data_IF_538177622332
#
_entry.id   IF_538177622332
#
_cell.length_a   1.000
_cell.length_b   1.000
_cell.length_c   1.000
_cell.angle_alpha   90.00
_cell.angle_beta   90.00
_cell.angle_gamma   90.00
#
_symmetry.space_group_name_H-M   'P 1'
#
loop_
_entity.id
_entity.type
_entity.pdbx_description
1 polymer ?
#
# COMPACT_ATOMS: atom_id res chain seq x y z
N UNK A 1 -23.43 -14.78 22.11
CA UNK A 1 -23.06 -14.62 20.17
C UNK A 1 -22.07 -15.18 19.46
N UNK A 2 -22.00 -15.86 18.45
CA UNK A 2 -20.72 -16.23 17.58
C UNK A 2 -20.49 -15.16 16.76
N UNK A 3 -19.59 -14.84 16.48
CA UNK A 3 -19.23 -14.13 15.72
C UNK A 3 -19.35 -14.60 14.30
N UNK A 4 -19.84 -13.76 12.95
CA UNK A 4 -20.44 -14.24 11.60
C UNK A 4 -19.54 -14.87 11.26
N UNK A 5 -17.89 -14.40 10.96
CA UNK A 5 -16.82 -14.91 10.49
C UNK A 5 -16.39 -15.90 11.23
N UNK A 6 -16.77 -16.87 12.52
CA UNK A 6 -16.11 -17.81 13.43
C UNK A 6 -17.28 -18.71 12.96
N UNK A 7 -16.82 -19.98 12.22
CA UNK A 7 -17.46 -21.19 11.73
C UNK A 7 -16.48 -21.84 12.94
N UNK A 8 -17.51 -22.81 13.75
CA UNK A 8 -16.88 -24.36 14.48
C UNK A 8 -16.86 -24.97 13.63
N UNK A 9 -15.81 -26.21 13.58
CA UNK A 9 -15.89 -27.74 12.49
C UNK A 9 -16.59 -28.61 13.83
N UNK A 10 -17.66 -29.31 12.98
CA UNK A 10 -18.08 -30.45 13.23
C UNK A 10 -18.43 -31.67 12.19
N UNK A 11 -18.76 -32.91 12.65
CA UNK A 11 -18.90 -34.03 11.90
C UNK A 11 -19.23 -33.57 9.96
N UNK A 12 -20.40 -32.81 9.83
CA UNK A 12 -20.59 -32.06 8.47
C UNK A 12 -19.90 -30.94 7.80
N UNK A 13 -18.51 -30.11 8.55
CA UNK A 13 -17.71 -29.75 7.75
C UNK A 13 -16.91 -30.19 6.53
N UNK A 14 -16.63 -29.31 5.66
CA UNK A 14 -16.21 -29.83 4.67
C UNK A 14 -14.78 -29.53 5.29
N UNK A 15 -13.57 -30.33 4.43
CA UNK A 15 -11.62 -30.21 5.14
C UNK A 15 -12.01 -28.21 4.19
N UNK A 16 -11.13 -28.07 5.19
CA UNK A 16 -10.53 -26.78 5.03
C UNK A 16 -9.25 -26.53 3.98
N UNK A 17 -9.51 -25.87 3.04
CA UNK A 17 -8.19 -25.29 2.41
C UNK A 17 -7.02 -24.46 3.01
N UNK A 18 -6.04 -24.50 2.82
CA UNK A 18 -4.97 -23.50 3.28
C UNK A 18 -3.90 -23.33 2.15
N UNK A 19 -3.40 -22.21 1.85
CA UNK A 19 -2.49 -21.76 1.68
C UNK A 19 -0.84 -22.39 1.64
N UNK A 20 -0.20 -23.14 0.94
CA UNK A 20 1.39 -23.48 1.74
C UNK A 20 1.97 -23.21 0.75
N UNK A 21 2.86 -22.04 0.64
CA UNK A 21 3.29 -21.28 -0.72
C UNK A 21 2.86 -21.32 -1.46
N UNK A 22 3.18 -21.47 -3.13
CA UNK A 22 2.35 -21.60 -4.22
C UNK A 22 1.38 -23.23 -4.51
N UNK A 23 1.06 -23.65 -3.12
CA UNK A 23 0.01 -24.75 -3.20
C UNK A 23 -1.37 -24.04 -2.61
N UNK A 24 -2.29 -25.28 -2.94
CA UNK A 24 -3.36 -24.99 -1.54
C UNK A 24 -3.11 -26.66 -1.32
N UNK A 25 -3.43 -26.83 0.03
CA UNK A 25 -4.05 -28.12 0.75
C UNK A 25 -4.88 -28.23 1.54
N UNK A 26 -5.72 -29.16 1.76
CA UNK A 26 -6.38 -29.40 2.38
C UNK A 26 -6.32 -30.00 3.28
N UNK A 27 -6.68 -29.04 4.89
CA UNK A 27 -6.35 -29.50 6.24
C UNK A 27 -7.46 -30.18 7.04
N UNK A 28 -7.45 -31.22 7.38
CA UNK A 28 -8.10 -31.66 8.32
C UNK A 28 -8.34 -31.19 9.63
N UNK A 29 -8.91 -30.56 10.40
CA UNK A 29 -9.56 -29.98 11.35
C UNK A 29 -10.04 -31.16 12.60
N UNK A 30 -9.94 -30.63 13.35
CA UNK A 30 -10.78 -31.69 14.99
C UNK A 30 -11.98 -30.92 15.10
N UNK A 31 -13.10 -32.07 15.50
CA UNK A 31 -14.11 -31.37 16.10
C UNK A 31 -14.11 -30.34 17.13
N UNK A 32 -14.77 -29.07 17.29
CA UNK A 32 -14.54 -27.83 18.05
C UNK A 32 -13.92 -26.57 17.39
N UNK A 33 -12.90 -27.41 16.47
CA UNK A 33 -12.16 -26.24 16.17
C UNK A 33 -12.68 -24.81 15.48
N UNK A 34 -12.19 -23.43 15.87
CA UNK A 34 -12.71 -22.60 15.34
C UNK A 34 -12.04 -22.17 14.36
N UNK A 35 -12.39 -21.81 12.85
CA UNK A 35 -12.09 -20.96 11.84
C UNK A 35 -12.53 -20.06 11.81
N UNK A 36 -11.64 -18.68 11.85
CA UNK A 36 -12.17 -17.32 11.22
C UNK A 36 -11.89 -16.90 10.19
N UNK A 37 -12.74 -16.55 9.17
CA UNK A 37 -12.99 -16.02 8.31
C UNK A 37 -12.69 -14.02 7.65
N UNK A 38 -12.22 -14.12 6.75
CA UNK A 38 -12.18 -12.28 6.70
C UNK A 38 -13.48 -11.77 6.31
N UNK A 39 -13.71 -10.37 6.55
CA UNK A 39 -14.91 -9.93 6.54
C UNK A 39 -15.50 -9.87 4.91
N UNK A 40 -16.48 -10.15 4.39
CA UNK A 40 -17.04 -10.00 2.82
C UNK A 40 -16.30 -8.54 2.46
N UNK A 41 -15.94 -8.28 1.33
CA UNK A 41 -15.67 -7.31 0.59
C UNK A 41 -16.48 -5.83 0.90
N UNK A 42 -16.51 -4.62 1.13
CA UNK A 42 -17.53 -3.89 0.97
C UNK A 42 -17.52 -3.05 -0.13
N UNK A 43 -18.36 -2.07 -0.79
CA UNK A 43 -18.61 -1.80 -1.59
C UNK A 43 -17.14 -0.69 -2.48
N UNK A 44 -17.04 -0.82 -3.45
CA UNK A 44 -15.96 0.46 -3.82
C UNK A 44 -16.90 1.51 -4.31
N UNK A 45 -15.93 2.65 -4.34
CA UNK A 45 -16.38 3.85 -4.78
C UNK A 45 -16.80 3.91 -6.14
N UNK A 46 -18.33 4.20 -6.93
CA UNK A 46 -18.59 4.63 -8.18
C UNK A 46 -17.84 5.22 -9.19
N UNK A 47 -16.95 6.15 -8.82
CA UNK A 47 -15.90 7.45 -9.60
C UNK A 47 -14.73 7.33 -8.84
N UNK A 48 -13.85 6.37 -8.73
CA UNK A 48 -12.33 7.15 -8.21
C UNK A 48 -11.92 8.42 -8.85
N UNK A 49 -12.04 8.70 -9.91
CA UNK A 49 -11.17 9.94 -10.82
C UNK A 49 -11.82 10.91 -10.27
N UNK A 50 -13.31 11.06 -9.78
CA UNK A 50 -14.13 11.99 -9.20
C UNK A 50 -13.47 12.41 -7.57
N UNK A 51 -13.18 11.04 -6.78
CA UNK A 51 -13.06 11.29 -5.79
C UNK A 51 -11.58 11.53 -5.42
N UNK A 52 -10.52 11.41 -6.28
CA UNK A 52 -9.49 11.54 -6.17
C UNK A 52 -9.75 13.25 -6.40
N UNK A 53 -10.18 13.81 -7.76
CA UNK A 53 -10.06 15.21 -7.57
C UNK A 53 -11.06 15.84 -6.69
N UNK A 54 -12.22 15.69 -5.75
CA UNK A 54 -12.36 15.72 -4.86
C UNK A 54 -11.69 16.12 -3.86
N UNK A 55 -10.77 15.10 -3.04
CA UNK A 55 -9.77 14.90 -2.27
C UNK A 55 -8.88 15.68 -2.18
N UNK A 56 -8.24 16.25 -3.16
CA UNK A 56 -7.03 16.92 -3.60
C UNK A 56 -7.59 18.40 -3.85
N UNK A 57 -8.76 18.54 -3.91
CA UNK A 57 -9.23 20.13 -3.88
C UNK A 57 -10.37 20.34 -2.51
N UNK A 58 -10.66 19.30 -1.61
CA UNK A 58 -11.01 19.36 -0.49
C UNK A 58 -10.11 18.77 0.58
N UNK A 59 -9.19 18.99 0.63
CA UNK A 59 -7.95 18.60 2.11
C UNK A 59 -8.52 18.96 3.36
N UNK A 60 -7.73 17.65 3.63
CA UNK A 60 -8.13 17.87 5.51
C UNK A 60 -7.41 18.60 5.85
N UNK A 61 -7.51 19.40 6.83
CA UNK A 61 -6.56 20.57 7.72
C UNK A 61 -5.03 20.89 6.48
N UNK A 62 -5.69 21.08 5.61
CA UNK A 62 -4.35 21.79 4.52
C UNK A 62 -5.69 22.61 3.36
N UNK A 63 -3.86 23.79 2.38
CA UNK A 63 -4.82 24.38 1.66
C UNK A 63 -5.46 23.15 0.55
N UNK A 64 -6.42 23.24 -0.32
CA UNK A 64 -6.41 22.84 -1.70
C UNK A 64 -4.96 22.89 -2.76
N UNK A 65 -4.70 21.16 -2.91
CA UNK A 65 -3.67 21.51 -3.73
C UNK A 65 -2.93 22.77 -4.62
N UNK A 66 -4.00 23.00 -5.34
CA UNK A 66 -3.95 24.08 -6.51
C UNK A 66 -3.58 24.97 -6.01
N UNK A 67 -3.66 25.68 -4.42
CA UNK A 67 -3.15 26.96 -3.87
C UNK A 67 -1.82 26.74 -3.62
N UNK A 68 -1.56 25.91 -3.59
CA UNK A 68 0.01 25.54 -3.02
C UNK A 68 0.64 25.60 -4.57
N UNK A 69 0.45 25.27 -5.65
CA UNK A 69 0.83 25.14 -6.75
C UNK A 69 1.21 26.42 -7.41
N UNK A 70 2.70 27.21 -8.10
CA UNK A 70 3.27 27.63 -8.78
C UNK A 70 4.21 27.65 -9.75
N UNK A 71 4.20 28.47 -11.00
CA UNK A 71 5.17 28.23 -11.76
C UNK A 71 6.74 28.26 -11.42
N UNK A 72 7.32 27.37 -11.90
CA UNK A 72 8.99 27.51 -11.55
C UNK A 72 9.34 26.79 -9.83
N UNK A 73 8.19 25.96 -9.17
CA UNK A 73 8.51 25.46 -8.33
C UNK A 73 9.27 23.84 -8.47
N UNK A 74 9.95 22.97 -7.63
CA UNK A 74 10.23 21.93 -7.89
C UNK A 74 9.23 21.15 -6.71
N UNK A 75 8.26 20.26 -7.67
CA UNK A 75 7.44 19.29 -6.80
C UNK A 75 7.99 17.49 -7.09
N UNK A 76 8.41 17.52 -6.09
CA UNK A 76 8.73 15.45 -5.64
C UNK A 76 7.62 15.21 -5.44
N UNK A 77 6.88 13.49 -6.46
CA UNK A 77 5.74 12.91 -5.89
C UNK A 77 6.62 11.85 -5.54
N UNK A 78 6.42 11.33 -4.06
CA UNK A 78 6.39 10.00 -3.68
C UNK A 78 5.49 8.98 -3.44
N UNK A 79 5.67 7.76 -3.95
CA UNK A 79 4.84 6.54 -4.33
C UNK A 79 5.15 5.43 -3.98
N UNK A 80 4.24 4.83 -3.06
CA UNK A 80 4.52 3.51 -2.66
C UNK A 80 4.80 2.47 -3.68
N UNK A 81 5.57 1.54 -3.11
CA UNK A 81 6.51 0.61 -3.95
C UNK A 81 5.22 -0.40 -3.84
N UNK A 82 5.24 -1.30 -5.22
CA UNK A 82 4.57 -2.82 -5.90
C UNK A 82 4.56 -4.04 -4.14
N UNK A 83 5.34 -3.46 -2.84
CA UNK A 83 5.14 -4.31 -2.10
C UNK A 83 3.47 -4.36 -1.23
N UNK A 84 3.07 -2.95 -1.73
CA UNK A 84 1.30 -2.93 -1.49
C UNK A 84 0.78 -2.97 -2.86
N UNK A 85 -0.72 -3.33 -2.67
CA UNK A 85 -1.13 -4.28 -1.90
C UNK A 85 -0.49 -5.43 -2.57
N UNK A 86 -0.75 -6.91 -2.01
CA UNK A 86 -0.32 -7.56 -2.06
C UNK A 86 -1.61 -9.26 -2.22
N UNK A 87 -2.09 -10.02 -3.12
CA UNK A 87 -1.07 -9.49 -4.73
C UNK A 87 -1.63 -8.09 -5.43
N UNK A 88 -0.75 -7.79 -6.23
CA UNK A 88 -0.98 -6.98 -6.67
C UNK A 88 -2.49 -6.75 -7.78
N UNK A 89 -2.80 -5.36 -7.73
CA UNK A 89 -4.08 -4.74 -8.13
C UNK A 89 -4.22 -4.87 -9.82
N UNK A 90 -5.42 -5.34 -9.75
CA UNK A 90 -5.34 -5.22 -11.62
C UNK A 90 -5.30 -3.94 -11.84
N UNK A 91 -4.93 -3.58 -13.66
CA UNK A 91 -5.26 -1.98 -14.04
C UNK A 91 -6.00 -1.53 -14.25
N UNK A 92 -6.15 -0.28 -14.32
CA UNK A 92 -5.29 0.65 -14.12
C UNK A 92 -5.26 0.83 -11.93
N UNK A 93 -3.73 0.78 -11.66
CA UNK A 93 -3.50 0.76 -10.50
C UNK A 93 -4.04 2.17 -9.83
N UNK A 94 -4.08 2.16 -8.40
CA UNK A 94 -4.66 3.60 -7.98
C UNK A 94 -3.87 4.44 -7.87
N UNK A 95 -2.31 4.41 -7.87
CA UNK A 95 -1.25 5.15 -7.75
C UNK A 95 -1.31 5.54 -9.59
N UNK A 96 -1.60 4.78 -10.43
CA UNK A 96 -1.43 5.56 -11.79
C UNK A 96 -2.58 6.71 -11.64
N UNK A 97 -3.89 6.17 -11.28
CA UNK A 97 -5.22 7.29 -10.98
C UNK A 97 -5.22 8.20 -10.53
N UNK A 98 -3.64 8.55 -9.21
CA UNK A 98 -3.71 9.36 -8.90
C UNK A 98 -3.02 10.44 -9.37
N UNK A 99 -1.82 9.80 -9.81
CA UNK A 99 -1.04 10.56 -10.37
C UNK A 99 -1.33 10.98 -11.60
N UNK A 100 -2.48 10.58 -12.61
CA UNK A 100 -2.85 11.27 -13.51
C UNK A 100 -3.40 12.31 -12.80
N UNK A 101 -4.69 12.77 -12.15
CA UNK A 101 -5.06 13.62 -11.93
C UNK A 101 -3.80 14.91 -11.28
N UNK A 102 -3.07 14.26 -10.68
CA UNK A 102 -2.13 15.13 -9.86
C UNK A 102 -1.21 15.56 -10.88
N UNK A 103 -0.72 15.27 -12.27
CA UNK A 103 0.09 15.48 -13.06
C UNK A 103 -0.64 16.55 -14.27
N UNK A 104 -1.97 16.31 -14.13
CA UNK A 104 -2.69 17.01 -15.11
C UNK A 104 -2.80 18.02 -14.04
N UNK A 105 -2.57 18.39 -12.81
CA UNK A 105 -3.14 19.74 -11.97
C UNK A 105 -2.08 20.20 -12.20
N UNK A 106 -0.82 19.96 -12.03
CA UNK A 106 0.17 20.44 -11.86
C UNK A 106 0.85 21.47 -12.84
N UNK A 107 0.67 20.59 -14.41
CA UNK A 107 0.85 21.20 -15.97
C UNK A 107 0.02 22.79 -15.93
N UNK A 108 -1.65 22.45 -15.55
CA UNK A 108 -2.80 23.69 -15.61
C UNK A 108 -2.12 24.38 -14.67
N UNK A 109 -1.10 24.42 -13.44
CA UNK A 109 -0.79 25.70 -12.53
C UNK A 109 0.41 25.88 -13.06
N UNK A 110 1.54 25.09 -14.27
CA UNK A 110 2.49 25.88 -14.84
C UNK A 110 3.41 25.05 -14.00
N UNK A 111 3.50 24.41 -13.35
CA UNK A 111 4.72 23.08 -12.68
C UNK A 111 5.24 22.57 -13.42
N UNK A 112 6.60 22.57 -13.95
CA UNK A 112 6.73 21.66 -14.87
C UNK A 112 8.37 20.77 -14.32
N UNK A 113 8.78 21.25 -13.68
CA UNK A 113 9.88 20.66 -12.26
C UNK A 113 9.57 19.46 -11.95
N UNK A 114 9.23 18.71 -12.15
CA UNK A 114 8.55 17.28 -11.41
C UNK A 114 9.73 16.40 -11.19
N UNK A 115 9.68 15.81 -10.44
CA UNK A 115 11.00 14.30 -9.82
C UNK A 115 9.88 13.45 -9.37
N UNK A 116 10.05 11.97 -9.63
CA UNK A 116 8.74 11.24 -9.13
C UNK A 116 10.13 9.90 -8.26
N UNK A 117 9.58 9.91 -7.06
CA UNK A 117 10.09 8.31 -6.06
C UNK A 117 9.95 7.45 -5.56
N UNK A 118 10.15 6.06 -6.32
CA UNK A 118 9.23 4.96 -5.54
C UNK A 118 10.09 4.48 -4.32
N UNK A 119 8.88 4.80 -3.11
CA UNK A 119 9.61 4.59 -1.68
C UNK A 119 9.62 3.29 -1.89
N UNK A 120 10.77 2.52 -1.68
CA UNK A 120 11.24 1.23 -1.85
C UNK A 120 11.89 1.30 -0.36
N UNK A 121 12.63 2.35 0.40
CA UNK A 121 13.26 2.30 1.53
C UNK A 121 14.35 1.12 1.22
N UNK A 122 14.56 -0.05 2.22
CA UNK A 122 15.07 -1.48 1.78
C UNK A 122 14.85 -2.61 1.11
N UNK A 123 13.82 -2.28 0.61
CA UNK A 123 13.07 -3.24 -0.21
C UNK A 123 14.02 -3.28 -1.38
N UNK A 124 14.10 -4.11 -2.13
CA UNK A 124 15.07 -4.38 -3.60
C UNK A 124 14.04 -3.24 -4.61
N UNK A 125 14.78 -3.18 -5.26
CA UNK A 125 14.38 -1.87 -6.13
C UNK A 125 13.36 -2.90 -7.32
N UNK A 126 12.20 -1.86 -7.61
CA UNK A 126 11.49 -1.77 -8.84
C UNK A 126 12.04 -2.49 -9.70
N UNK A 127 11.33 -3.66 -10.68
CA UNK A 127 12.00 -3.65 -12.35
C UNK A 127 11.28 -2.48 -13.26
N UNK A 128 11.59 -2.10 -14.12
CA UNK A 128 10.88 -1.40 -15.38
C UNK A 128 9.47 -1.90 -15.75
N UNK A 129 8.83 -2.79 -15.41
CA UNK A 129 8.37 -3.51 -15.81
C UNK A 129 7.22 -3.82 -14.76
N UNK A 130 7.27 -3.78 -13.12
CA UNK A 130 6.56 -3.24 -12.23
C UNK A 130 5.84 -2.18 -11.81
N UNK A 131 7.22 -1.32 -12.11
CA UNK A 131 6.90 0.70 -11.92
C UNK A 131 6.09 0.48 -13.31
N UNK A 132 6.33 0.07 -14.54
CA UNK A 132 5.50 0.51 -15.63
C UNK A 132 3.75 -0.37 -15.43
N UNK A 133 3.98 -1.54 -14.41
CA UNK A 133 2.59 -1.71 -13.99
C UNK A 133 1.78 -0.36 -13.57
N UNK A 134 2.82 -0.43 -12.40
CA UNK A 134 2.07 0.53 -11.55
C UNK A 134 1.48 1.78 -11.89
N UNK A 135 2.36 2.60 -11.98
CA UNK A 135 2.25 4.25 -12.48
C UNK A 135 1.88 4.42 -14.32
N UNK A 136 1.65 2.87 -15.02
CA UNK A 136 1.25 3.16 -15.84
C UNK A 136 1.67 3.35 -17.02
N UNK A 137 1.67 2.82 -18.68
CA UNK A 137 2.77 3.23 -19.65
C UNK A 137 2.76 4.50 -20.27
N UNK A 138 1.99 5.44 -19.84
CA UNK A 138 1.69 6.64 -20.10
C UNK A 138 2.88 7.91 -19.39
N UNK A 139 2.63 7.63 -18.59
CA UNK A 139 3.41 8.18 -16.89
C UNK A 139 5.06 7.60 -17.16
N UNK A 140 4.98 6.14 -16.61
CA UNK A 140 6.19 5.57 -17.24
C UNK A 140 7.08 5.86 -18.72
N UNK A 141 6.05 6.10 -19.50
CA UNK A 141 7.39 6.37 -20.72
C UNK A 141 7.94 8.32 -21.26
N UNK A 142 6.62 9.03 -19.90
CA UNK A 142 7.29 10.40 -19.84
C UNK A 142 8.23 10.50 -19.04
N UNK A 143 8.41 9.54 -17.89
CA UNK A 143 9.07 10.01 -16.81
C UNK A 143 10.47 9.19 -16.22
N UNK A 144 10.13 7.76 -16.88
CA UNK A 144 11.01 7.21 -16.41
C UNK A 144 12.25 6.80 -17.65
N UNK A 145 13.65 6.62 -17.57
CA UNK A 145 13.99 6.62 -15.73
C UNK A 145 14.38 7.94 -15.54
N UNK A 146 14.67 8.99 -15.86
CA UNK A 146 15.18 10.32 -15.63
C UNK A 146 14.79 10.59 -14.50
N UNK A 147 13.11 10.97 -14.67
CA UNK A 147 12.53 11.64 -13.83
C UNK A 147 11.58 10.80 -12.56
N UNK A 148 11.93 9.90 -12.76
CA UNK A 148 10.74 8.29 -11.87
C UNK A 148 11.73 7.62 -11.74
N UNK A 149 12.83 7.28 -10.12
CA UNK A 149 13.41 6.15 -10.11
C UNK A 149 12.91 5.83 -8.56
N UNK A 150 14.00 4.49 -8.44
CA UNK A 150 13.28 4.21 -6.68
C UNK A 150 14.53 4.79 -6.08
N UNK A 151 13.92 4.80 -4.87
CA UNK A 151 15.07 5.43 -3.74
C UNK A 151 15.93 4.31 -3.38
N UNK A 152 17.16 4.63 -3.00
CA UNK A 152 18.16 3.93 -2.39
C UNK A 152 18.25 4.34 -1.31
N UNK A 153 18.26 3.29 -0.20
CA UNK A 153 18.75 3.82 1.52
C UNK A 153 20.02 3.28 1.77
N UNK A 154 20.60 2.66 0.58
CA UNK A 154 21.68 2.55 1.32
C UNK A 154 23.07 3.73 0.48
N UNK A 155 22.59 4.25 -0.67
CA UNK A 155 22.88 6.14 -1.44
C UNK A 155 23.43 7.29 -0.31
N UNK A 156 24.18 6.59 0.70
CA UNK A 156 24.56 7.64 2.06
C UNK A 156 24.65 9.72 0.73
N UNK A 157 25.16 9.55 0.28
CA UNK A 157 25.20 10.68 -0.66
C UNK A 157 23.88 11.47 -0.69
N UNK A 158 22.83 10.46 -1.07
CA UNK A 158 21.31 11.14 -1.40
C UNK A 158 20.35 10.91 -0.46
N UNK A 159 21.01 11.11 1.02
CA UNK A 159 20.48 11.29 2.33
C UNK A 159 20.72 12.72 2.78
N UNK A 160 19.41 12.86 3.44
CA UNK A 160 19.95 14.56 4.15
C UNK A 160 19.36 14.18 5.91
N UNK A 161 20.22 14.64 6.67
CA UNK A 161 19.08 14.40 7.94
C UNK A 161 18.31 15.81 8.17
N UNK A 162 17.17 15.50 9.11
CA UNK A 162 16.53 16.95 9.04
C UNK A 162 16.53 17.34 10.32
N UNK A 163 16.78 16.22 11.21
CA UNK A 163 17.01 16.60 13.17
C UNK A 163 17.28 15.13 13.69
N UNK A 164 16.76 15.06 14.97
CA UNK A 164 16.71 14.25 16.28
C UNK A 164 15.51 15.10 16.91
N UNK A 165 14.52 13.62 17.49
CA UNK A 165 13.71 14.01 17.93
C UNK A 165 13.86 14.19 19.69
N UNK A 166 12.94 14.89 20.22
CA UNK A 166 13.67 14.94 22.13
C UNK A 166 14.11 13.48 22.65
N UNK A 167 13.62 12.11 21.58
CA UNK A 167 13.79 10.97 22.36
C UNK A 167 15.12 10.66 21.86
N UNK A 168 15.85 11.02 20.75
CA UNK A 168 16.96 10.83 20.71
C UNK A 168 17.04 10.08 18.97
N UNK A 169 15.74 10.30 18.43
CA UNK A 169 15.20 9.32 17.43
C UNK A 169 15.89 10.38 15.95
N UNK A 170 16.88 9.52 15.09
CA UNK A 170 17.50 10.20 14.06
C UNK A 170 16.56 10.61 12.98
N UNK A 171 15.85 11.58 12.41
CA UNK A 171 15.67 11.52 11.09
C UNK A 171 16.35 11.86 9.46
N UNK A 172 16.46 11.11 9.08
CA UNK A 172 16.87 11.20 7.79
C UNK A 172 16.04 10.72 6.63
N UNK A 173 15.59 11.53 4.97
CA UNK A 173 15.38 11.28 4.28
C UNK A 173 16.00 11.51 2.79
N UNK A 174 15.54 11.05 1.81
CA UNK A 174 15.92 11.09 0.64
C UNK A 174 16.15 12.61 0.35
N UNK A 175 17.30 13.23 -0.35
CA UNK A 175 18.02 14.32 -0.86
C UNK A 175 17.08 15.36 -1.39
N UNK A 176 16.61 14.19 -1.99
CA UNK A 176 14.95 15.13 -3.66
C UNK A 176 14.25 15.52 -2.38
N UNK A 177 13.59 14.53 -2.11
CA UNK A 177 12.06 14.56 -1.40
C UNK A 177 12.09 16.00 -0.37
N UNK A 178 13.87 15.99 0.21
CA UNK A 178 13.86 16.96 1.79
C UNK A 178 14.22 18.29 1.34
N UNK A 179 14.33 18.64 0.06
CA UNK A 179 15.20 19.95 -0.79
C UNK A 179 13.83 20.29 -1.88
N UNK A 180 12.51 19.38 -1.52
CA UNK A 180 11.50 19.88 -2.64
C UNK A 180 10.57 21.17 -2.20
N UNK A 181 10.16 21.91 -3.01
CA UNK A 181 9.30 23.23 -2.74
C UNK A 181 7.78 22.53 -2.06
N UNK A 182 7.50 21.10 -2.46
CA UNK A 182 6.44 20.71 -2.43
C UNK A 182 6.63 18.93 -2.17
N UNK A 183 6.68 18.29 -1.07
CA UNK A 183 6.42 16.70 -1.65
C UNK A 183 5.20 16.57 -1.23
N UNK A 184 4.59 15.51 -2.94
CA UNK A 184 3.10 15.11 -2.80
C UNK A 184 3.69 13.67 -2.44
N UNK A 185 3.16 12.84 -1.56
CA UNK A 185 2.88 11.62 -1.03
C UNK A 185 1.91 10.87 -1.18
N UNK A 186 2.05 9.91 -2.37
CA UNK A 186 0.72 9.14 -2.70
C UNK A 186 0.97 7.51 -2.21
N UNK A 187 0.52 7.76 -1.12
CA UNK A 187 -0.09 6.20 -0.76
C UNK A 187 -1.18 5.18 -1.08
N UNK A 188 -0.54 4.26 -0.66
CA UNK A 188 -2.22 2.95 -0.63
C UNK A 188 -1.92 2.33 0.69
N UNK A 189 -3.37 2.91 1.51
CA UNK A 189 -3.41 2.36 2.61
C UNK A 189 -4.16 1.09 2.88
N UNK A 190 -3.49 -0.82 2.60
CA UNK A 190 -4.07 -1.64 3.04
C UNK A 190 -4.41 -2.20 4.10
N UNK A 191 -3.55 -2.10 5.25
CA UNK A 191 -3.55 -2.65 6.02
C UNK A 191 -3.64 -1.45 7.29
N UNK A 192 -3.91 -1.16 8.61
CA UNK A 192 -3.62 -0.18 9.77
C UNK A 192 -2.51 0.46 9.87
N UNK A 193 -1.39 -0.34 9.34
CA UNK A 193 0.06 0.17 9.29
C UNK A 193 0.16 0.96 8.37
N UNK A 194 -0.18 1.07 7.18
CA UNK A 194 0.24 1.95 6.08
C UNK A 194 -0.29 3.29 5.92
N UNK A 195 0.31 4.47 5.33
CA UNK A 195 -0.49 5.70 5.50
C UNK A 195 0.57 6.59 6.86
N UNK A 196 0.27 7.82 6.74
CA UNK A 196 0.10 8.80 7.75
C UNK A 196 2.10 8.85 7.68
N UNK A 197 2.50 9.46 8.92
CA UNK A 197 3.97 9.67 8.84
C UNK A 197 4.94 8.23 8.71
N UNK A 198 4.40 7.31 8.43
CA UNK A 198 5.11 5.64 7.73
C UNK A 198 5.63 6.15 6.64
N UNK A 199 4.60 6.64 5.82
CA UNK A 199 4.76 6.98 4.24
C UNK A 199 6.50 7.62 4.49
N UNK A 200 6.63 8.65 4.76
CA UNK A 200 7.94 9.56 4.43
C UNK A 200 8.94 9.19 5.29
N UNK A 201 9.12 8.55 6.63
CA UNK A 201 10.06 8.46 7.39
C UNK A 201 10.19 6.79 7.40
N UNK A 202 9.20 6.08 6.87
CA UNK A 202 10.00 4.73 6.33
C UNK A 202 10.31 4.43 4.45
N UNK A 203 9.37 4.81 4.18
CA UNK A 203 9.83 4.46 2.36
C UNK A 203 10.90 5.97 1.59
N UNK A 204 11.05 6.86 2.75
CA UNK A 204 11.64 7.30 1.78
C UNK A 204 13.33 7.71 3.03
N UNK A 205 13.69 7.02 3.58
CA UNK A 205 14.27 7.06 4.49
C UNK A 205 15.57 5.77 4.71
N UNK A 206 16.95 6.80 5.10
CA UNK A 206 18.55 5.91 5.17
C UNK A 206 18.21 4.51 6.62
N UNK A 207 19.39 3.91 6.81
CA UNK A 207 19.30 3.47 7.78
C UNK A 207 19.16 3.91 8.95
N UNK A 208 19.85 5.14 8.99
CA UNK A 208 19.74 5.72 10.51
C UNK A 208 18.76 6.09 11.18
N UNK A 209 17.87 6.40 10.41
CA UNK A 209 16.36 6.93 10.95
C UNK A 209 15.31 5.43 11.10
N UNK A 210 15.72 4.35 9.84
CA UNK A 210 15.21 3.07 9.83
C UNK A 210 14.91 2.44 11.11
N UNK A 211 16.38 2.15 11.68
CA UNK A 211 16.68 1.35 12.89
C UNK A 211 16.19 2.02 14.02
N UNK A 212 15.25 3.34 14.14
CA UNK A 212 15.09 3.49 15.36
C UNK A 212 13.55 3.42 15.62
N UNK A 213 12.83 2.72 14.51
CA UNK A 213 11.61 2.18 14.76
C UNK A 213 11.41 0.72 14.50
N UNK A 214 12.62 0.45 13.35
CA UNK A 214 12.69 -1.10 13.08
C UNK A 214 13.03 -2.09 13.52
N UNK A 215 13.37 -2.00 15.26
CA UNK A 215 14.30 -2.96 16.09
C UNK A 215 13.51 -3.70 17.03
N UNK A 216 14.08 -4.70 17.70
CA UNK A 216 12.56 -5.78 18.78
C UNK A 216 12.65 -4.49 19.74
N UNK A 217 13.07 -3.90 20.44
CA UNK A 217 12.40 -3.04 21.73
C UNK A 217 11.00 -2.25 20.99
N UNK A 218 11.13 -1.48 19.93
CA UNK A 218 9.90 -0.93 19.14
C UNK A 218 9.26 -1.82 18.95
N UNK A 219 9.41 -2.80 18.40
CA UNK A 219 8.17 -4.45 18.04
C UNK A 219 7.68 -4.41 18.77
N UNK A 220 8.03 -5.14 20.58
CA UNK A 220 7.74 -5.66 21.34
C UNK A 220 6.80 -4.42 21.89
N UNK A 221 6.65 -3.44 21.60
CA UNK A 221 6.00 -2.43 22.33
C UNK A 221 4.80 -1.77 21.46
N UNK A 222 3.63 -3.08 22.05
CA UNK A 222 2.68 -3.48 21.16
C UNK A 222 2.02 -3.54 20.39
N UNK A 223 1.29 -3.21 19.54
CA UNK A 223 0.69 -4.52 18.16
C UNK A 223 0.67 -3.37 17.30
N UNK A 224 1.73 -3.31 16.29
CA UNK A 224 1.83 -2.84 14.93
C UNK A 224 0.50 -2.24 13.75
N UNK A 225 -0.31 -3.44 13.98
CA UNK A 225 -1.72 -3.80 13.17
C UNK A 225 -2.74 -2.79 13.82
N UNK A 226 -2.54 -1.98 15.51
CA UNK A 226 -3.76 -1.34 16.38
C UNK A 226 -2.44 0.08 16.46
N UNK A 227 -2.67 1.09 15.57
CA UNK A 227 -1.59 1.95 15.62
C UNK A 227 -1.88 2.70 16.92
N UNK A 228 -2.89 2.93 17.74
CA UNK A 228 -3.10 3.49 18.77
C UNK A 228 -2.61 2.94 19.87
N UNK A 229 -2.02 1.96 19.70
CA UNK A 229 -1.26 0.99 21.47
C UNK A 229 0.28 0.75 20.46
N UNK A 230 0.84 1.09 19.18
CA UNK A 230 2.23 0.63 19.04
C UNK A 230 3.05 1.63 19.29
N UNK A 231 3.91 0.79 19.69
CA UNK A 231 5.33 1.31 20.07
C UNK A 231 6.19 2.21 18.64
N UNK A 232 5.76 1.43 17.48
CA UNK A 232 6.34 1.48 15.87
C UNK A 232 5.53 2.78 15.44
N UNK A 233 4.07 3.06 15.43
CA UNK A 233 3.21 4.26 15.63
C UNK A 233 3.46 4.97 15.56
N UNK A 234 3.36 5.14 17.39
CA UNK A 234 4.22 6.65 17.83
C UNK A 234 5.45 7.12 17.41
N UNK A 235 6.63 6.39 17.25
CA UNK A 235 8.10 6.39 16.41
C UNK A 235 7.84 7.26 14.88
N UNK A 236 6.78 6.72 14.73
CA UNK A 236 6.33 7.26 13.23
C UNK A 236 5.61 8.71 13.23
N UNK A 237 4.69 8.90 14.55
CA UNK A 237 4.30 10.20 14.66
C UNK A 237 5.26 11.35 15.14
N UNK A 238 6.29 11.19 15.85
CA UNK A 238 7.29 11.71 16.25
C UNK A 238 8.23 12.20 15.40
N UNK A 239 8.79 11.35 14.65
CA UNK A 239 10.07 11.26 13.56
C UNK A 239 8.75 12.29 12.28
N UNK A 240 7.79 11.79 12.15
CA UNK A 240 7.33 12.63 10.39
C UNK A 240 6.69 13.58 11.34
N UNK A 241 6.69 14.13 12.40
CA UNK A 241 6.71 15.74 12.57
C UNK A 241 8.01 17.03 12.88
N UNK A 242 9.23 15.84 12.36
CA UNK A 242 10.45 16.11 11.97
C UNK A 242 10.08 16.90 11.09
N UNK A 243 9.99 15.80 9.91
CA UNK A 243 9.43 15.66 8.40
C UNK A 243 8.77 17.12 7.70
N UNK A 244 7.17 16.98 8.63
CA UNK A 244 6.37 18.65 8.42
C UNK A 244 6.88 19.64 8.79
N UNK A 245 7.81 19.92 9.62
CA UNK A 245 8.27 21.07 10.74
C UNK A 245 9.43 21.49 9.22
N UNK A 246 9.79 20.57 8.80
CA UNK A 246 11.20 21.06 7.50
C UNK A 246 11.38 21.18 5.95
N UNK A 247 9.95 20.22 5.53
CA UNK A 247 9.27 19.81 4.30
C UNK A 247 7.77 19.86 4.11
N UNK A 248 7.05 20.93 3.38
CA UNK A 248 5.67 20.96 3.00
C UNK A 248 6.01 19.91 2.04
N UNK A 249 4.92 18.67 3.18
CA UNK A 249 3.96 17.55 2.53
C UNK A 249 2.52 17.94 2.43
N UNK A 250 2.65 17.01 0.76
CA UNK A 250 0.80 17.00 1.08
C UNK A 250 0.49 15.53 0.58
N UNK A 251 -0.17 15.04 1.69
CA UNK A 251 -0.59 13.60 1.58
C UNK A 251 -1.83 13.31 0.87
N UNK A 252 -1.72 12.21 0.19
CA UNK A 252 -2.64 11.79 -1.06
C UNK A 252 -2.56 9.92 -0.11
N UNK A 253 -3.85 9.30 0.68
CA UNK A 253 -4.31 8.22 0.72
C UNK A 253 -5.44 7.42 0.15
N UNK A 254 -5.29 6.47 -0.13
CA UNK A 254 -5.81 5.60 -0.86
C UNK A 254 -6.31 4.18 0.31
N UNK A 255 -7.62 4.03 0.07
CA UNK A 255 -7.96 2.94 0.84
C UNK A 255 -8.80 1.59 -0.14
N UNK A 256 -8.30 0.36 0.39
CA UNK A 256 -8.61 -0.82 -0.98
C UNK A 256 -10.04 -1.46 -0.23
N UNK A 257 -10.17 -2.25 -0.21
CA UNK A 257 -11.50 -3.52 0.02
C UNK A 257 -10.59 -4.82 -0.05
N UNK A 258 -10.68 -5.54 0.56
CA UNK A 258 -10.30 -7.15 1.02
C UNK A 258 -10.85 -7.94 -0.45
N UNK A 259 -10.89 -7.42 -1.47
CA UNK A 259 -10.89 -8.24 -2.77
C UNK A 259 -10.19 -9.01 -3.62
N UNK A 260 -9.49 -9.80 -2.63
CA UNK A 260 -8.65 -10.41 -3.53
C UNK A 260 -8.58 -11.14 -4.32
N UNK A 261 -9.80 -11.97 -4.70
CA UNK A 261 -9.67 -13.25 -6.01
C UNK A 261 -10.79 -12.51 -6.43
N UNK A 262 -10.13 -12.89 -7.90
CA UNK A 262 -11.18 -12.52 -8.99
C UNK A 262 -12.12 -13.29 -9.53
N UNK A 263 -12.87 -13.98 -9.96
CA UNK A 263 -14.04 -14.61 -10.95
C UNK A 263 -13.31 -15.83 -10.45
N UNK A 264 -12.67 -16.19 -11.64
CA UNK A 264 -12.30 -17.84 -11.90
C UNK A 264 -11.57 -18.00 -10.30
N UNK A 265 -10.75 -17.25 -9.45
CA UNK A 265 -10.59 -17.96 -8.07
C UNK A 265 -11.34 -17.23 -6.69
N UNK A 266 -12.64 -16.30 -7.33
CA UNK A 266 -13.41 -15.99 -6.17
C UNK A 266 -14.01 -17.05 -5.20
N UNK A 267 -14.51 -18.21 -5.61
CA UNK A 267 -14.64 -19.74 -4.18
C UNK A 267 -13.55 -19.91 -3.01
N UNK A 268 -12.35 -19.50 -3.27
CA UNK A 268 -11.02 -19.35 -2.52
C UNK A 268 -11.60 -18.30 -1.45
N UNK A 269 -12.12 -16.96 -1.61
CA UNK A 269 -12.42 -16.58 -0.39
C UNK A 269 -13.78 -16.75 0.14
N UNK A 270 -14.71 -17.84 -0.12
CA UNK A 270 -15.47 -18.27 0.34
C UNK A 270 -15.64 -19.56 2.10
N UNK A 271 -16.28 -19.69 2.70
CA UNK A 271 -15.99 -21.00 3.56
C UNK A 271 -16.98 -21.62 2.77
N UNK A 272 -15.72 -23.14 2.76
CA UNK A 272 -16.02 -24.11 2.00
C UNK A 272 -17.12 -24.93 2.53
N UNK A 273 -17.80 -24.60 3.38
CA UNK A 273 -19.39 -25.66 3.83
C UNK A 273 -19.82 -24.81 2.74
N UNK A 274 -19.81 -23.81 2.41
CA UNK A 274 -20.64 -22.64 1.51
C UNK A 274 -20.53 -22.72 -0.40
N UNK A 275 -19.60 -23.72 -0.34
CA UNK A 275 -19.52 -23.77 -2.07
C UNK A 275 -20.54 -24.48 -2.58
N UNK A 276 -20.88 -24.17 -3.53
CA UNK A 276 -21.69 -24.87 -4.51
C UNK A 276 -21.26 -26.22 -4.77
N UNK A 277 -22.13 -27.48 -5.31
CA UNK A 277 -21.45 -28.28 -6.15
C UNK A 277 -19.94 -28.04 -7.30
N UNK A 278 -20.01 -27.02 -8.07
CA UNK A 278 -19.42 -26.83 -9.03
C UNK A 278 -18.26 -25.79 -8.72
N UNK A 279 -18.25 -24.98 -7.50
CA UNK A 279 -17.39 -24.75 -6.87
C UNK A 279 -16.22 -25.08 -6.22
N UNK A 280 -16.99 -26.47 -5.67
CA UNK A 280 -16.32 -27.90 -4.58
C UNK A 280 -15.32 -28.06 -5.92
N UNK A 281 -16.42 -28.89 -6.59
CA UNK A 281 -15.46 -29.16 -7.80
C UNK A 281 -13.83 -28.85 -8.55
N UNK A 282 -14.36 -27.55 -8.72
CA UNK A 282 -12.94 -26.89 -9.18
C UNK A 282 -12.23 -26.37 -8.26
N UNK A 283 -12.42 -25.96 -6.86
CA UNK A 283 -11.45 -25.99 -5.52
C UNK A 283 -10.42 -27.17 -5.62
N UNK A 284 -10.85 -28.79 -5.46
CA UNK A 284 -10.46 -30.04 -5.67
C UNK A 284 -9.59 -30.40 -7.18
N UNK A 285 -9.60 -29.40 -8.33
CA UNK A 285 -8.79 -29.92 -9.31
C UNK A 285 -8.29 -28.33 -9.43
N UNK A 286 -8.38 -27.51 -8.58
CA UNK A 286 -7.50 -26.34 -7.99
C UNK A 286 -5.92 -27.16 -7.48
N UNK A 287 -6.55 -27.47 -6.15
CA UNK A 287 -5.45 -28.63 -5.25
C UNK A 287 -4.76 -29.74 -6.03
N UNK A 288 -5.25 -30.24 -7.04
CA UNK A 288 -4.83 -31.28 -7.58
C UNK A 288 -3.70 -31.09 -8.64
N UNK A 289 -4.33 -29.85 -9.37
CA UNK A 289 -3.30 -28.85 -10.36
C UNK A 289 -2.00 -28.48 -9.90
N UNK A 290 -2.25 -27.83 -8.81
CA UNK A 290 -0.93 -27.14 -8.15
C UNK A 290 -0.49 -28.08 -7.19
N UNK A 291 -0.09 -29.62 -6.93
CA UNK A 291 0.07 -30.36 -6.44
C UNK A 291 1.16 -30.91 -7.61
N UNK A 292 1.11 -31.40 -8.97
CA UNK A 292 1.23 -31.88 -9.82
C UNK A 292 2.24 -30.90 -10.68
N UNK A 293 1.80 -29.56 -10.12
CA UNK A 293 2.54 -28.41 -11.41
C UNK A 293 3.79 -28.05 -11.23
N UNK A 294 5.09 -28.04 -12.04
CA UNK A 294 6.35 -27.10 -11.40
C UNK A 294 6.01 -25.84 -10.96
N UNK A 295 6.26 -25.53 -10.12
CA UNK A 295 6.76 -24.32 -8.67
C UNK A 295 6.29 -23.08 -9.96
N UNK A 296 7.44 -23.24 -10.97
CA UNK A 296 7.13 -21.94 -11.95
C UNK A 296 5.48 -21.55 -12.66
N UNK A 297 5.04 -22.63 -13.10
CA UNK A 297 3.80 -22.72 -13.63
C UNK A 297 2.62 -22.36 -12.38
N UNK A 298 3.09 -22.73 -11.21
CA UNK A 298 1.78 -22.49 -10.25
C UNK A 298 1.97 -20.78 -9.63
N UNK A 299 3.07 -20.19 -9.66
CA UNK A 299 3.40 -18.77 -9.67
C UNK A 299 2.75 -18.01 -10.73
N UNK A 300 2.84 -18.46 -12.32
CA UNK A 300 1.74 -17.89 -13.05
C UNK A 300 0.41 -18.01 -13.12
N UNK A 301 0.02 -19.32 -12.28
CA UNK A 301 -1.75 -19.36 -12.14
C UNK A 301 -2.15 -18.18 -11.18
N UNK A 302 -1.49 -18.00 -9.98
CA UNK A 302 -2.17 -16.77 -9.23
C UNK A 302 -1.30 -15.51 -9.75
N UNK A 303 -0.02 -14.97 -10.69
CA UNK A 303 0.15 -13.64 -11.21
C UNK A 303 -0.47 -13.48 -12.63
N UNK A 304 -1.26 -14.56 -13.62
CA UNK A 304 -2.55 -14.46 -14.43
C UNK A 304 -3.90 -13.28 -13.78
N UNK A 305 -3.83 -13.54 -12.16
CA UNK A 305 -5.40 -13.08 -11.69
C UNK A 305 -4.88 -11.97 -11.20
N UNK A 306 -4.47 -11.03 -11.25
CA UNK A 306 -4.56 -9.87 -10.46
C UNK A 306 -5.26 -9.18 -9.37
N UNK A 307 -5.31 -8.84 -8.07
CA UNK A 307 -6.54 -8.87 -7.66
C UNK A 307 -7.75 -8.07 -7.86
N UNK A 308 -9.19 -7.66 -7.82
CA UNK A 308 -9.55 -6.76 -8.46
C UNK A 308 -10.35 -6.23 -7.28
N UNK A 309 -9.52 -5.52 -6.30
CA UNK A 309 -9.57 -4.88 -5.54
C UNK A 309 -10.24 -3.51 -6.07
N UNK A 310 -11.50 -2.76 -5.22
CA UNK A 310 -11.28 -1.81 -5.18
C UNK A 310 -11.69 -0.54 -4.43
N UNK A 311 -11.11 0.29 -4.57
CA UNK A 311 -11.04 1.11 -4.34
C UNK A 311 -12.47 2.00 -2.94
N UNK A 312 -11.78 2.20 -1.88
CA UNK A 312 -12.83 2.29 -0.73
C UNK A 312 -13.32 3.96 -0.32
N UNK A 313 -11.52 4.36 -0.49
CA UNK A 313 -11.56 5.75 0.05
C UNK A 313 -10.74 6.41 -0.55
N UNK A 314 -11.07 7.97 -0.89
CA UNK A 314 -9.61 8.90 -1.74
C UNK A 314 -9.27 10.05 -0.60
N UNK A 315 -8.65 10.56 0.23
CA UNK A 315 -8.24 11.85 1.23
C UNK A 315 -6.72 11.69 0.84
N UNK A 316 -6.80 13.41 1.27
CA UNK A 316 -5.65 14.35 0.94
C UNK A 316 -5.86 15.34 1.77
N UNK A 317 -4.46 15.96 2.01
CA UNK A 317 -4.01 17.09 2.61
C UNK A 317 -2.81 17.16 3.98
N UNK A 318 -3.05 17.72 4.91
CA UNK A 318 -2.16 17.66 6.25
C UNK A 318 -2.28 15.80 6.65
N UNK A 319 -0.64 15.08 7.14
CA UNK A 319 -0.27 13.81 7.61
C UNK A 319 -1.39 13.10 8.05
N UNK A 320 -1.37 13.57 9.39
CA UNK A 320 -2.30 13.26 10.41
C UNK A 320 -4.22 13.39 10.34
N UNK A 321 -4.21 14.24 9.30
CA UNK A 321 -5.65 14.25 9.41
C UNK A 321 -5.68 13.78 8.45
N UNK A 322 -5.37 13.49 7.25
CA UNK A 322 -6.08 12.85 6.65
C UNK A 322 -5.61 11.35 6.66
N UNK A 323 -5.27 11.05 7.11
CA UNK A 323 -4.62 9.03 8.21
C UNK A 323 -5.61 9.02 8.83
N UNK A 324 -6.46 10.15 9.65
CA UNK A 324 -7.82 10.05 10.36
C UNK A 324 -9.01 9.42 9.77
N UNK A 325 -8.66 9.41 8.64
CA UNK A 325 -10.08 9.59 7.73
C UNK A 325 -10.02 8.23 6.80
#
# INVERSE_FOLDING_TARGET
MTHPQLVTIDKKSAPRVAFAGDKLVFVDLPEGSRVLYPKPPIAELRDVDAAIRYAVTHPENSEPLYAKLRPGMRVVIAIDDLSMPLPPMRGPDVRERVLTVVLELLAQYGVDDIEMIIATAFHRRMTAGEIKHMVGSKIFNAYYPDRLANHDAEEHSNLIELGTTPEGEVVEINKTAATADLLIYVNLTFVPMNGGHKSVVTGLSGYKSLKQHHNPKTTREGNYMDPANSGLSNKFQRMGKIVDDNVPVFHIETTLNNRMFDRPLEFLGKNEDSLSGTERAALKGLVFSLDKMPQALRGAVFDKFPAPYGVTGVFAGATEATHEK
#
